data_IF_086075104651
#
_entry.id   IF_086075104651
#
_cell.length_a   1.000
_cell.length_b   1.000
_cell.length_c   1.000
_cell.angle_alpha   90.00
_cell.angle_beta   90.00
_cell.angle_gamma   90.00
#
_symmetry.space_group_name_H-M   'P 1'
#
loop_
_entity.id
_entity.type
_entity.pdbx_description
1 polymer ?
#
# COMPACT_ATOMS: atom_id res chain seq x y z
N UNK A 1 -39.25 41.91 45.82
CA UNK A 1 -38.78 42.40 46.85
C UNK A 1 -36.91 42.47 46.44
N UNK A 2 -36.27 42.66 45.85
CA UNK A 2 -36.12 44.47 45.48
C UNK A 2 -35.05 44.62 44.54
N UNK A 3 -35.44 45.69 43.55
CA UNK A 3 -35.02 46.34 42.69
C UNK A 3 -33.93 47.06 42.92
N UNK A 4 -32.51 47.19 42.37
CA UNK A 4 -31.76 47.91 42.13
C UNK A 4 -30.76 48.48 40.64
N UNK A 5 -31.58 49.20 40.32
CA UNK A 5 -30.77 49.93 38.90
C UNK A 5 -29.88 50.91 39.46
N UNK A 6 -28.58 50.63 38.69
CA UNK A 6 -27.67 51.74 38.86
C UNK A 6 -27.07 51.97 37.38
N UNK A 7 -27.42 52.82 36.52
CA UNK A 7 -26.76 54.11 35.98
C UNK A 7 -25.72 53.98 34.73
N UNK A 8 -26.66 54.60 34.13
CA UNK A 8 -25.77 55.13 32.96
C UNK A 8 -24.53 56.40 33.24
N UNK A 9 -23.49 56.72 32.90
CA UNK A 9 -23.14 57.57 32.23
C UNK A 9 -22.47 57.67 31.51
N UNK A 10 -22.23 59.13 30.32
CA UNK A 10 -21.82 59.05 29.01
C UNK A 10 -20.63 60.19 29.06
N UNK A 11 -20.13 59.93 27.76
CA UNK A 11 -19.32 60.95 27.22
C UNK A 11 -17.77 61.48 27.76
N UNK A 12 -16.48 61.60 26.79
CA UNK A 12 -16.35 63.01 25.71
C UNK A 12 -15.54 61.96 25.05
N UNK A 13 -15.75 62.72 23.60
CA UNK A 13 -14.52 63.08 22.96
C UNK A 13 -13.36 63.63 22.69
N UNK A 14 -13.03 63.45 21.75
CA UNK A 14 -11.26 64.13 21.25
C UNK A 14 -10.35 63.24 21.14
N UNK A 15 -9.75 62.89 20.51
CA UNK A 15 -8.59 63.58 18.78
C UNK A 15 -8.68 62.52 17.94
N UNK A 16 -8.67 63.27 16.55
CA UNK A 16 -8.23 63.07 15.53
C UNK A 16 -6.65 62.88 15.40
N UNK A 17 -6.10 62.23 15.25
CA UNK A 17 -5.32 61.99 14.34
C UNK A 17 -4.87 60.70 13.66
N UNK A 18 -4.67 61.34 12.21
CA UNK A 18 -4.61 60.67 10.66
C UNK A 18 -3.39 60.28 10.78
N UNK A 19 -2.73 58.93 10.61
CA UNK A 19 -1.26 58.20 9.92
C UNK A 19 -1.80 57.15 8.99
N UNK A 20 -2.01 57.53 7.38
CA UNK A 20 -1.86 56.54 6.75
C UNK A 20 -0.17 56.34 6.60
N UNK A 21 -0.41 54.57 7.00
CA UNK A 21 0.22 53.95 6.53
C UNK A 21 -0.17 52.99 5.89
N UNK A 22 0.72 52.97 4.45
CA UNK A 22 0.39 52.00 3.72
C UNK A 22 1.07 50.79 4.05
N UNK A 23 0.51 49.28 4.94
CA UNK A 23 0.72 47.78 4.52
C UNK A 23 0.36 47.57 3.55
N UNK A 24 1.61 47.83 2.19
CA UNK A 24 1.56 46.39 1.23
C UNK A 24 1.49 45.48 2.20
N UNK A 25 0.47 44.39 1.94
CA UNK A 25 0.64 42.65 2.20
C UNK A 25 0.64 42.39 1.29
N UNK A 26 2.10 42.15 1.00
CA UNK A 26 2.99 41.21 0.26
C UNK A 26 2.92 39.74 0.70
N UNK A 27 1.48 39.80 0.07
CA UNK A 27 1.15 38.00 -0.07
C UNK A 27 1.95 37.67 -1.01
N UNK A 28 3.37 36.51 -0.85
CA UNK A 28 4.26 36.02 -1.08
C UNK A 28 3.25 35.15 -2.02
N UNK A 29 2.96 34.71 -3.16
CA UNK A 29 2.11 33.57 -3.55
C UNK A 29 3.16 32.36 -3.06
N UNK A 30 2.84 31.24 -2.20
CA UNK A 30 3.30 30.10 -2.02
C UNK A 30 3.54 29.42 -3.24
N UNK A 31 4.94 29.36 -3.80
CA UNK A 31 4.86 28.95 -5.01
C UNK A 31 5.30 27.37 -5.00
N UNK A 32 4.43 26.38 -4.85
CA UNK A 32 4.66 24.71 -4.58
C UNK A 32 5.17 24.22 -5.70
N UNK A 33 6.45 24.60 -6.20
CA UNK A 33 7.24 24.08 -7.14
C UNK A 33 7.26 22.75 -6.53
N UNK A 34 6.04 21.57 -7.29
CA UNK A 34 6.43 20.66 -7.47
C UNK A 34 7.25 19.71 -8.49
N UNK A 35 8.40 20.42 -8.05
CA UNK A 35 9.75 19.67 -8.68
C UNK A 35 9.82 18.09 -8.76
N UNK A 36 8.83 17.66 -9.93
CA UNK A 36 8.70 16.61 -10.50
C UNK A 36 9.74 15.87 -10.91
N UNK A 37 10.79 15.55 -10.08
CA UNK A 37 11.76 14.77 -9.74
C UNK A 37 12.10 13.64 -10.99
N UNK A 38 12.64 13.73 -11.76
CA UNK A 38 12.91 12.60 -13.04
C UNK A 38 13.41 10.99 -12.36
N UNK A 39 12.64 10.23 -12.32
CA UNK A 39 12.75 8.83 -11.35
C UNK A 39 14.45 8.60 -11.93
N UNK A 40 15.18 8.40 -11.32
CA UNK A 40 16.70 7.87 -10.61
C UNK A 40 16.51 6.51 -11.67
N UNK A 41 17.84 6.34 -12.92
CA UNK A 41 18.09 5.07 -13.29
C UNK A 41 17.60 4.02 -12.59
N UNK A 42 18.56 3.97 -10.96
CA UNK A 42 17.81 2.99 -10.28
C UNK A 42 16.28 2.44 -10.15
N UNK A 43 15.66 3.44 -9.64
CA UNK A 43 14.32 3.68 -9.79
C UNK A 43 13.42 2.77 -10.77
N UNK A 44 13.72 2.94 -11.88
CA UNK A 44 13.28 2.90 -13.23
C UNK A 44 13.81 1.55 -13.25
N UNK A 45 15.23 1.24 -12.96
CA UNK A 45 15.37 -0.50 -13.19
C UNK A 45 14.64 -1.21 -12.14
N UNK A 46 14.17 -0.94 -10.91
CA UNK A 46 13.65 -1.55 -9.79
C UNK A 46 12.33 -1.35 -10.71
N UNK A 47 11.71 -0.45 -11.23
CA UNK A 47 10.08 -0.40 -11.73
C UNK A 47 10.06 -1.67 -12.54
N UNK A 48 10.66 -1.88 -13.48
CA UNK A 48 10.77 -2.67 -14.79
C UNK A 48 11.06 -3.90 -14.02
N UNK A 49 11.87 -4.01 -13.57
CA UNK A 49 12.39 -5.52 -13.06
C UNK A 49 10.92 -5.93 -11.67
N UNK A 50 10.13 -5.15 -11.17
CA UNK A 50 8.41 -5.78 -10.72
C UNK A 50 7.72 -6.09 -11.49
N UNK A 51 7.64 -5.18 -12.73
CA UNK A 51 6.96 -5.45 -13.86
C UNK A 51 7.34 -6.93 -14.32
N UNK A 52 8.42 -7.46 -14.33
CA UNK A 52 8.98 -8.78 -15.16
C UNK A 52 8.63 -9.88 -14.38
N UNK A 53 8.47 -9.86 -12.88
CA UNK A 53 7.91 -10.47 -11.53
C UNK A 53 6.09 -10.67 -11.66
N UNK A 54 5.60 -9.48 -12.15
CA UNK A 54 4.04 -9.61 -12.64
C UNK A 54 3.61 -9.83 -13.73
N UNK A 55 4.85 -9.75 -15.11
CA UNK A 55 4.40 -10.52 -15.78
C UNK A 55 4.44 -12.17 -16.39
N UNK A 56 5.30 -12.35 -15.45
CA UNK A 56 5.82 -13.57 -15.21
C UNK A 56 4.87 -14.60 -14.08
N UNK A 57 4.54 -14.08 -13.21
CA UNK A 57 3.64 -14.65 -12.44
C UNK A 57 2.19 -14.71 -13.42
N UNK A 58 1.58 -14.07 -13.76
CA UNK A 58 0.33 -14.26 -14.70
C UNK A 58 0.50 -15.22 -15.96
N UNK A 59 1.32 -15.56 -16.39
CA UNK A 59 1.74 -16.65 -17.04
C UNK A 59 1.38 -17.80 -16.87
N UNK A 60 1.19 -18.29 -15.40
CA UNK A 60 0.51 -19.05 -14.33
C UNK A 60 -1.00 -19.39 -14.09
N UNK A 61 -1.89 -18.22 -14.66
CA UNK A 61 -2.92 -18.14 -14.34
C UNK A 61 -3.60 -19.36 -15.02
N UNK A 62 -5.08 -19.44 -14.37
CA UNK A 62 -5.57 -21.20 -14.55
C UNK A 62 -4.88 -22.38 -14.17
N UNK A 63 -4.03 -22.21 -13.57
CA UNK A 63 -2.87 -23.18 -12.99
C UNK A 63 -3.93 -23.97 -11.76
N UNK A 64 -3.64 -25.02 -11.54
CA UNK A 64 -4.72 -25.63 -10.53
C UNK A 64 -4.16 -25.16 -8.83
N UNK A 65 -4.76 -25.54 -8.19
CA UNK A 65 -4.59 -25.69 -6.81
C UNK A 65 -4.22 -27.17 -6.33
N UNK A 66 -2.91 -27.02 -5.55
CA UNK A 66 -2.51 -28.72 -5.04
C UNK A 66 -2.10 -27.84 -3.66
N UNK A 67 -2.35 -28.67 -2.53
CA UNK A 67 -1.75 -28.71 -1.36
C UNK A 67 -0.41 -29.15 -1.68
N UNK A 68 0.72 -28.11 -0.81
CA UNK A 68 2.02 -28.01 -1.32
C UNK A 68 2.64 -27.79 -2.65
N UNK A 69 1.61 -27.76 -3.45
CA UNK A 69 2.07 -27.52 -4.59
C UNK A 69 3.03 -26.58 -5.23
N UNK A 70 4.10 -26.90 -6.18
CA UNK A 70 5.24 -25.70 -6.36
C UNK A 70 5.04 -25.38 -7.67
N UNK A 71 4.90 -26.57 -8.21
CA UNK A 71 5.49 -26.92 -9.73
C UNK A 71 4.18 -26.49 -10.82
N UNK A 72 4.44 -25.63 -11.94
CA UNK A 72 3.35 -25.80 -13.01
C UNK A 72 2.74 -27.29 -13.14
N UNK A 73 2.91 -27.96 -13.18
CA UNK A 73 3.09 -29.51 -13.81
C UNK A 73 2.17 -30.42 -12.82
N UNK A 74 2.05 -29.92 -11.50
CA UNK A 74 1.34 -30.44 -10.27
C UNK A 74 0.62 -29.89 -9.83
N UNK A 75 0.24 -28.62 -9.63
CA UNK A 75 -0.34 -26.77 -9.63
C UNK A 75 0.41 -26.22 -8.04
N UNK A 76 -0.13 -25.47 -7.61
CA UNK A 76 0.40 -24.69 -6.73
C UNK A 76 -0.56 -24.45 -5.61
N UNK A 77 -0.04 -24.32 -4.31
CA UNK A 77 -0.49 -23.67 -3.03
C UNK A 77 0.03 -22.59 -3.17
N UNK A 78 -0.67 -21.61 -2.01
CA UNK A 78 -0.68 -20.06 -2.26
C UNK A 78 1.06 -19.65 -2.05
N UNK A 79 1.86 -20.36 -1.11
CA UNK A 79 3.09 -20.07 -0.73
C UNK A 79 4.08 -20.65 -1.95
N UNK A 80 3.38 -21.66 -2.57
CA UNK A 80 4.50 -22.65 -3.04
C UNK A 80 4.21 -21.54 -4.63
N UNK A 81 3.02 -21.08 -5.56
CA UNK A 81 3.03 -19.75 -6.36
C UNK A 81 3.95 -18.70 -6.10
N UNK A 82 4.41 -18.06 -5.06
CA UNK A 82 5.05 -16.76 -4.62
C UNK A 82 6.68 -17.44 -5.01
N UNK A 83 6.94 -18.62 -4.01
CA UNK A 83 8.22 -18.81 -4.12
C UNK A 83 8.15 -19.51 -5.44
N UNK A 84 7.74 -20.26 -6.12
CA UNK A 84 8.10 -20.21 -7.71
C UNK A 84 8.39 -19.20 -8.40
N UNK A 85 7.38 -18.52 -8.57
CA UNK A 85 7.64 -17.18 -9.45
C UNK A 85 8.82 -16.15 -8.55
N UNK A 86 9.46 -15.53 -7.34
CA UNK A 86 10.13 -15.31 -6.81
C UNK A 86 11.65 -15.92 -7.08
N UNK A 87 11.59 -17.17 -7.24
CA UNK A 87 13.00 -17.95 -7.26
C UNK A 87 13.19 -17.99 -8.61
N UNK A 88 12.42 -17.41 -10.28
CA UNK A 88 12.91 -17.30 -11.17
C UNK A 88 13.45 -15.72 -11.33
N UNK A 89 13.59 -15.00 -10.20
CA UNK A 89 14.26 -13.95 -10.20
C UNK A 89 15.48 -13.91 -9.01
N UNK A 90 15.65 -14.82 -8.45
CA UNK A 90 16.63 -15.33 -7.58
C UNK A 90 16.28 -14.78 -6.26
N UNK A 91 15.41 -14.68 -6.08
CA UNK A 91 14.55 -14.23 -4.77
C UNK A 91 14.11 -15.21 -3.81
N UNK A 92 14.77 -15.81 -2.89
CA UNK A 92 14.80 -16.98 -2.73
C UNK A 92 13.12 -17.05 -1.26
N UNK A 93 12.62 -17.37 -1.79
CA UNK A 93 11.45 -17.09 -0.53
C UNK A 93 11.22 -19.13 0.16
N UNK A 94 10.95 -18.50 1.71
CA UNK A 94 10.52 -19.95 2.87
C UNK A 94 9.16 -20.35 1.71
N UNK A 95 9.34 -21.72 1.87
CA UNK A 95 8.38 -23.12 1.57
C UNK A 95 6.76 -22.83 2.06
N UNK A 96 6.73 -22.12 2.82
CA UNK A 96 5.66 -21.55 3.52
C UNK A 96 5.30 -20.60 3.95
N UNK A 97 4.15 -19.77 3.89
CA UNK A 97 3.13 -18.53 3.84
C UNK A 97 3.91 -17.78 5.33
N UNK A 98 3.40 -18.57 6.49
CA UNK A 98 3.85 -17.99 7.47
C UNK A 98 5.24 -17.78 7.83
N UNK A 99 6.24 -18.12 7.36
CA UNK A 99 8.02 -17.87 7.18
C UNK A 99 7.87 -16.80 6.21
N UNK A 100 7.05 -16.93 5.06
CA UNK A 100 7.56 -15.73 3.95
C UNK A 100 6.84 -14.67 4.54
N UNK A 101 6.11 -14.46 5.90
CA UNK A 101 5.42 -13.23 6.19
C UNK A 101 6.88 -12.50 7.18
N UNK A 102 7.85 -12.94 7.38
CA UNK A 102 9.11 -12.81 8.29
C UNK A 102 10.17 -12.02 7.17
N UNK A 103 9.84 -12.41 6.00
CA UNK A 103 11.00 -12.10 4.83
C UNK A 103 10.68 -10.76 4.44
N UNK A 104 11.74 -9.92 3.96
CA UNK A 104 11.64 -8.94 3.09
C UNK A 104 11.18 -6.94 4.43
N UNK A 105 11.30 -6.20 3.65
CA UNK A 105 10.73 -5.44 4.56
C UNK A 105 9.50 -4.75 4.89
N UNK A 106 8.64 -4.74 5.78
CA UNK A 106 7.30 -4.72 6.09
C UNK A 106 7.03 -3.10 5.70
N UNK A 107 6.08 -3.06 5.12
CA UNK A 107 5.05 -1.79 4.26
C UNK A 107 3.87 -1.88 4.72
N UNK A 108 3.80 -0.27 4.68
CA UNK A 108 1.97 -0.02 4.73
C UNK A 108 1.08 -0.33 3.49
N UNK A 109 0.26 -0.87 3.54
CA UNK A 109 -0.76 -1.46 2.42
C UNK A 109 -0.91 -0.36 1.27
N UNK A 110 -0.58 0.77 1.43
CA UNK A 110 -1.45 1.88 1.08
C UNK A 110 0.40 2.11 -0.20
N UNK A 111 1.23 1.84 0.38
CA UNK A 111 2.36 1.52 -0.56
C UNK A 111 3.02 0.55 -0.79
N UNK A 112 2.20 -0.54 -0.97
CA UNK A 112 2.37 -1.97 -2.03
C UNK A 112 2.72 -1.99 -3.16
N UNK A 113 3.60 -2.16 -3.88
CA UNK A 113 4.16 -1.98 -5.13
C UNK A 113 3.78 -3.26 -5.92
N UNK A 114 3.93 -3.53 -7.44
CA UNK A 114 4.21 -4.63 -8.17
C UNK A 114 5.41 -5.79 -7.46
N UNK A 115 4.96 -6.82 -7.38
CA UNK A 115 6.06 -7.94 -6.66
C UNK A 115 5.94 -7.96 -5.65
N UNK A 116 5.43 -7.08 -4.61
CA UNK A 116 5.33 -7.67 -3.19
C UNK A 116 3.96 -8.32 -2.78
N UNK A 117 4.68 -9.19 -1.40
CA UNK A 117 3.51 -10.19 -1.15
C UNK A 117 2.64 -9.27 0.58
N UNK A 118 1.18 -10.01 -0.14
CA UNK A 118 0.52 -9.60 0.87
C UNK A 118 0.17 -11.02 1.67
N UNK A 119 0.10 -10.97 3.08
CA UNK A 119 -0.55 -11.57 3.86
C UNK A 119 -2.20 -11.37 4.95
N UNK A 120 -2.10 -13.32 4.57
CA UNK A 120 -3.78 -12.92 5.19
C UNK A 120 -3.43 -13.48 6.74
N UNK A 121 -4.57 -13.43 7.40
CA UNK A 121 -4.39 -14.04 9.02
C UNK A 121 -5.99 -13.80 9.22
N UNK A 122 -6.83 -14.49 10.24
CA UNK A 122 -8.26 -14.68 10.44
C UNK A 122 -8.36 -13.76 11.87
N UNK A 123 -7.02 -14.09 12.74
CA UNK A 123 -7.55 -13.24 13.77
C UNK A 123 -5.66 -12.94 14.75
N UNK A 124 -5.51 -12.16 15.09
CA UNK A 124 -4.27 -12.24 15.49
C UNK A 124 -3.31 -12.92 16.07
N UNK A 125 -4.33 -13.90 17.01
CA UNK A 125 -4.09 -15.03 17.90
C UNK A 125 -3.75 -16.52 16.28
N UNK A 126 -3.97 -16.47 15.42
CA UNK A 126 -3.63 -17.00 14.67
C UNK A 126 -3.06 -17.34 13.02
N UNK A 127 -2.01 -18.10 13.11
CA UNK A 127 -1.01 -17.93 11.98
C UNK A 127 -1.85 -17.34 10.57
N UNK A 128 -0.76 -17.26 9.67
CA UNK A 128 -0.68 -16.81 8.80
C UNK A 128 -1.20 -17.41 8.17
N UNK A 129 -2.35 -17.80 7.37
CA UNK A 129 -2.86 -18.69 6.30
C UNK A 129 -2.81 -18.53 4.71
N UNK A 130 -2.55 -17.57 4.30
CA UNK A 130 -2.68 -17.28 2.76
C UNK A 130 -1.44 -15.88 2.56
N UNK A 131 -1.38 -16.46 1.29
CA UNK A 131 -0.27 -15.32 0.83
C UNK A 131 -0.81 -14.60 -0.89
N UNK A 132 -0.36 -13.77 -1.16
CA UNK A 132 -0.55 -12.87 -2.67
C UNK A 132 0.25 -12.44 -3.47
N UNK A 133 0.67 -12.40 -4.19
CA UNK A 133 1.75 -11.41 -5.14
C UNK A 133 0.98 -10.15 -5.32
N UNK A 134 1.19 -9.09 -5.80
CA UNK A 134 1.01 -7.81 -5.67
C UNK A 134 1.00 -7.40 -6.84
N UNK A 135 -0.19 -7.57 -7.94
CA UNK A 135 0.25 -6.84 -9.60
C UNK A 135 -0.33 -5.08 -9.10
N UNK A 136 -0.91 -4.46 -9.00
CA UNK A 136 -0.67 -3.39 -9.08
C UNK A 136 -1.53 -3.19 -7.92
N UNK A 137 -1.78 -1.57 -7.27
CA UNK A 137 -1.75 -0.82 -5.91
C UNK A 137 -2.17 0.44 -6.68
N UNK A 138 -3.45 1.17 -6.50
CA UNK A 138 -3.71 2.73 -6.95
C UNK A 138 -4.74 3.29 -6.02
N UNK A 139 -4.77 2.35 -4.32
CA UNK A 139 -5.13 2.82 -3.31
C UNK A 139 -6.72 2.82 -3.22
N UNK A 140 -7.67 2.54 -4.47
CA UNK A 140 -9.02 2.07 -4.63
C UNK A 140 -8.79 0.88 -4.76
N UNK A 141 -7.72 0.39 -5.24
CA UNK A 141 -8.21 -0.86 -5.25
C UNK A 141 -6.23 -1.74 -5.45
N UNK A 142 -6.40 -3.06 -5.40
CA UNK A 142 -5.55 -3.99 -5.01
C UNK A 142 -5.41 -5.36 -5.71
N UNK A 143 -5.18 -4.94 -6.72
CA UNK A 143 -4.54 -6.38 -7.51
C UNK A 143 -3.76 -7.24 -6.99
N UNK A 144 -3.96 -8.70 -7.22
CA UNK A 144 -3.19 -9.35 -6.45
C UNK A 144 -3.41 -10.72 -7.50
N UNK A 145 -2.18 -11.54 -7.86
CA UNK A 145 -2.11 -12.97 -8.05
C UNK A 145 -1.94 -13.78 -7.04
N UNK A 146 -2.44 -14.76 -7.33
CA UNK A 146 -2.40 -16.17 -6.02
C UNK A 146 -3.21 -17.18 -6.41
N UNK A 147 -2.97 -18.37 -5.69
CA UNK A 147 -3.72 -19.97 -6.05
C UNK A 147 -4.13 -19.77 -5.11
N UNK A 148 -5.53 -20.30 -5.22
CA UNK A 148 -6.66 -20.37 -4.54
C UNK A 148 -7.43 -21.61 -4.47
N UNK A 149 -7.84 -22.60 -3.31
CA UNK A 149 -8.40 -23.65 -3.16
C UNK A 149 -9.03 -24.29 -4.33
N UNK A 150 -10.02 -22.98 -4.34
CA UNK A 150 -11.19 -23.30 -5.07
C UNK A 150 -11.11 -22.92 -6.76
N UNK A 151 -10.10 -22.18 -6.76
CA UNK A 151 -10.20 -21.62 -8.34
C UNK A 151 -8.47 -21.24 -8.99
N UNK A 152 -7.47 -21.91 -7.98
CA UNK A 152 -6.23 -22.51 -8.38
C UNK A 152 -5.78 -20.08 -8.25
N UNK A 153 -4.94 -20.53 -9.95
CA UNK A 153 -4.16 -19.46 -9.66
C UNK A 153 -5.28 -18.21 -10.20
N UNK A 154 -5.47 -16.95 -9.84
CA UNK A 154 -6.39 -16.12 -10.45
C UNK A 154 -5.85 -14.47 -10.07
N UNK A 155 -6.32 -14.07 -10.57
CA UNK A 155 -6.37 -12.39 -10.52
C UNK A 155 -7.45 -11.88 -9.53
N UNK A 156 -7.51 -11.04 -8.62
CA UNK A 156 -8.62 -11.12 -7.94
C UNK A 156 -8.24 -9.16 -6.98
N UNK A 157 -9.25 -8.36 -7.23
CA UNK A 157 -9.34 -7.26 -6.05
C UNK A 157 -9.34 -7.70 -4.54
N UNK A 158 -8.32 -7.68 -3.58
CA UNK A 158 -8.27 -8.00 -2.08
C UNK A 158 -9.08 -6.98 -1.64
N UNK A 159 -9.03 -5.49 -2.13
CA UNK A 159 -9.53 -4.91 -1.62
C UNK A 159 -11.36 -4.36 -1.23
N UNK A 160 -11.25 -5.04 -2.47
CA UNK A 160 -12.92 -4.88 -3.44
C UNK A 160 -13.69 -5.92 -2.46
N UNK A 161 -12.48 -7.26 -2.20
CA UNK A 161 -13.60 -8.52 -2.05
C UNK A 161 -14.03 -8.98 -0.45
N UNK A 162 -14.97 -9.17 -0.76
CA UNK A 162 -15.45 -9.48 0.77
C UNK A 162 -15.40 -10.18 1.74
N UNK A 163 -15.09 -10.87 1.24
CA UNK A 163 -13.81 -12.44 1.77
C UNK A 163 -12.52 -12.08 1.93
N UNK A 164 -11.85 -11.48 1.05
CA UNK A 164 -10.23 -11.23 1.39
C UNK A 164 -9.90 -9.72 2.23
N UNK A 165 -10.84 -8.50 2.26
CA UNK A 165 -10.20 -7.96 2.49
C UNK A 165 -10.53 -7.63 4.45
N UNK A 166 -11.07 -8.29 5.24
CA UNK A 166 -10.88 -8.57 6.15
C UNK A 166 -10.12 -8.96 6.96
N UNK A 167 -9.34 -10.09 5.78
CA UNK A 167 -8.18 -10.60 6.38
C UNK A 167 -6.63 -10.29 6.29
N UNK A 168 -6.73 -9.22 5.51
CA UNK A 168 -5.46 -8.30 5.38
C UNK A 168 -4.51 -8.10 6.89
N UNK A 169 -3.25 -8.64 6.98
CA UNK A 169 -2.60 -8.57 7.97
C UNK A 169 -1.60 -7.81 7.64
N UNK A 170 -0.77 -7.97 6.46
CA UNK A 170 0.69 -7.45 6.39
C UNK A 170 1.27 -7.30 5.24
N UNK A 171 2.07 -6.10 4.49
CA UNK A 171 2.32 -6.45 3.35
C UNK A 171 4.18 -6.47 3.59
N UNK A 172 4.77 -7.57 2.54
CA UNK A 172 6.36 -7.62 2.56
C UNK A 172 6.86 -7.07 1.13
N UNK A 173 7.96 -6.20 1.46
CA UNK A 173 8.88 -5.78 0.54
C UNK A 173 10.22 -6.65 0.22
N UNK A 174 9.85 -7.65 -0.92
CA UNK A 174 10.87 -8.77 -0.95
C UNK A 174 11.77 -8.44 -1.84
N UNK A 175 11.49 -7.61 -2.98
CA UNK A 175 12.18 -7.01 -3.84
C UNK A 175 13.31 -6.03 -3.71
N UNK A 176 12.82 -4.91 -2.89
CA UNK A 176 13.60 -3.34 -3.33
C UNK A 176 15.23 -4.09 -2.47
N UNK A 177 15.66 -5.41 -1.80
CA UNK A 177 16.69 -5.55 -1.59
C UNK A 177 17.94 -6.21 -2.62
N UNK A 178 17.06 -6.48 -3.75
CA UNK A 178 18.13 -6.65 -5.14
C UNK A 178 18.48 -5.71 -5.30
N UNK A 179 18.07 -4.17 -5.43
CA UNK A 179 18.60 -2.94 -5.57
C UNK A 179 19.32 -2.08 -4.25
#
# INVERSE_FOLDING_TARGET
>A
MNISAFKIRPATYWFLILCLANTANHCKPFNKSETTKKPSPATTREASFRKDIVAYAAKYKGSKYTPAGKKPETGFDCSGFTSYVMDNFNIALSPAAREQVKQGKSKNIRDAKPGDLIFFRRSASEPIFHVSLVKSNNGKSLIVIHSTTSRGVIEEDVLNSTYWKQYIDSVRDVVSEKY
#
